data_IF_204011518687
#
_entry.id   IF_204011518687
#
_cell.length_a   1.000
_cell.length_b   1.000
_cell.length_c   1.000
_cell.angle_alpha   90.00
_cell.angle_beta   90.00
_cell.angle_gamma   90.00
#
_symmetry.space_group_name_H-M   'P 1'
#
loop_
_entity.id
_entity.type
_entity.pdbx_description
1 polymer ?
#
# COMPACT_ATOMS: atom_id res chain seq x y z
N UNK A 1 9.90 4.72 -17.85
CA UNK A 1 10.95 4.91 -18.16
C UNK A 1 12.11 3.57 -18.58
N UNK A 2 12.09 2.54 -17.81
CA UNK A 2 12.81 1.40 -17.88
C UNK A 2 12.61 1.00 -18.62
N UNK A 3 11.60 0.19 -19.45
CA UNK A 3 11.37 -0.24 -20.53
C UNK A 3 11.90 -0.03 -22.18
N UNK A 4 11.89 1.55 -22.24
CA UNK A 4 13.02 1.85 -23.33
C UNK A 4 14.43 1.13 -23.30
N UNK A 5 14.85 1.58 -22.57
CA UNK A 5 16.38 1.40 -21.65
C UNK A 5 16.63 -0.85 -22.27
N UNK A 6 15.61 -1.14 -21.60
CA UNK A 6 15.57 -2.83 -21.78
C UNK A 6 15.39 -3.19 -23.79
N UNK A 7 14.96 -2.06 -24.41
CA UNK A 7 14.18 -2.77 -25.68
C UNK A 7 15.44 -2.39 -26.56
N UNK A 8 16.89 -1.20 -26.13
CA UNK A 8 17.62 -1.09 -26.94
C UNK A 8 18.70 -1.71 -26.75
N UNK A 9 18.67 -3.06 -26.34
CA UNK A 9 20.24 -3.79 -26.06
C UNK A 9 19.84 -5.02 -27.04
N UNK A 10 21.18 -4.90 -27.56
CA UNK A 10 21.91 -5.92 -28.55
C UNK A 10 22.70 -6.22 -28.35
N UNK A 11 22.78 -7.77 -28.19
CA UNK A 11 23.79 -8.89 -28.07
C UNK A 11 24.77 -8.99 -29.18
N UNK A 12 26.13 -9.17 -29.57
CA UNK A 12 26.78 -9.78 -30.28
C UNK A 12 26.56 -11.52 -30.90
N UNK A 13 26.09 -11.99 -29.69
CA UNK A 13 25.84 -13.46 -30.13
C UNK A 13 24.40 -14.24 -29.59
N UNK A 14 23.95 -14.92 -31.20
CA UNK A 14 22.39 -14.31 -31.32
C UNK A 14 21.32 -15.78 -29.99
N UNK A 15 22.29 -16.46 -29.50
CA UNK A 15 21.86 -16.87 -28.33
C UNK A 15 21.40 -16.37 -27.00
N UNK A 16 22.20 -15.22 -27.10
CA UNK A 16 21.62 -14.46 -25.62
C UNK A 16 21.43 -12.85 -25.78
N UNK A 17 21.04 -13.17 -27.49
CA UNK A 17 19.76 -11.99 -28.08
C UNK A 17 18.51 -12.70 -27.05
N UNK A 18 18.11 -14.25 -27.87
CA UNK A 18 17.17 -14.94 -27.67
C UNK A 18 16.68 -14.87 -26.66
N UNK A 19 17.70 -15.34 -25.27
CA UNK A 19 17.92 -15.52 -23.84
C UNK A 19 17.06 -14.07 -23.33
N UNK A 20 17.77 -12.93 -23.61
CA UNK A 20 16.99 -11.61 -22.99
C UNK A 20 15.86 -11.21 -23.61
N UNK A 21 15.48 -11.72 -24.79
CA UNK A 21 14.24 -11.45 -25.55
C UNK A 21 12.97 -12.48 -24.76
N UNK A 22 13.69 -13.35 -23.64
CA UNK A 22 12.77 -14.67 -23.21
C UNK A 22 12.89 -14.01 -21.98
N UNK A 23 13.85 -13.38 -21.71
CA UNK A 23 13.36 -12.71 -19.98
C UNK A 23 12.66 -11.53 -19.97
N UNK A 24 12.72 -10.26 -20.80
CA UNK A 24 11.63 -9.83 -20.82
C UNK A 24 10.30 -9.88 -21.51
N UNK A 25 10.18 -11.24 -21.72
CA UNK A 25 8.78 -11.64 -21.88
C UNK A 25 7.84 -12.13 -20.86
N UNK A 26 8.87 -13.10 -20.31
CA UNK A 26 8.49 -13.35 -18.71
C UNK A 26 8.40 -12.20 -17.66
N UNK A 27 8.91 -11.35 -17.74
CA UNK A 27 8.83 -9.66 -16.83
C UNK A 27 7.76 -9.29 -17.37
N UNK A 28 6.91 -9.10 -18.80
CA UNK A 28 5.76 -8.69 -18.81
C UNK A 28 5.11 -9.63 -18.73
N UNK A 29 5.07 -11.23 -18.59
CA UNK A 29 3.94 -12.09 -18.23
C UNK A 29 4.07 -11.70 -16.63
N UNK A 30 4.63 -11.55 -15.69
CA UNK A 30 4.78 -11.26 -14.14
C UNK A 30 4.14 -10.41 -14.10
N UNK A 31 3.94 -9.16 -14.74
CA UNK A 31 3.67 -7.84 -14.84
C UNK A 31 2.29 -7.93 -14.84
N UNK A 32 1.60 -8.22 -15.89
CA UNK A 32 0.30 -8.96 -16.22
C UNK A 32 -0.08 -9.55 -15.29
N UNK A 33 0.19 -11.09 -14.70
CA UNK A 33 0.04 -11.34 -13.69
C UNK A 33 -0.45 -10.80 -12.52
N UNK A 34 0.04 -9.98 -11.89
CA UNK A 34 0.14 -8.95 -10.59
C UNK A 34 -0.92 -7.79 -10.96
N UNK A 35 -1.14 -7.59 -12.42
CA UNK A 35 -2.36 -6.56 -12.46
C UNK A 35 -3.48 -7.36 -12.20
N UNK A 36 -3.49 -9.11 -12.74
CA UNK A 36 -4.70 -9.30 -12.71
C UNK A 36 -5.51 -9.81 -11.11
N UNK A 37 -4.40 -10.48 -10.06
CA UNK A 37 -4.32 -10.74 -8.98
C UNK A 37 -4.34 -9.45 -8.27
N UNK A 38 -4.04 -8.28 -8.48
CA UNK A 38 -4.63 -6.96 -7.95
C UNK A 38 -5.93 -6.85 -8.16
N UNK A 39 -6.50 -6.79 -9.46
CA UNK A 39 -7.92 -6.64 -9.91
C UNK A 39 -8.65 -7.50 -8.90
N UNK A 40 -8.13 -8.79 -8.75
CA UNK A 40 -9.11 -10.03 -7.92
C UNK A 40 -8.96 -9.29 -6.36
N UNK A 41 -7.83 -8.86 -5.93
CA UNK A 41 -8.02 -8.11 -4.52
C UNK A 41 -8.90 -7.14 -4.61
N UNK A 42 -9.12 -6.23 -5.22
CA UNK A 42 -9.46 -5.23 -4.84
C UNK A 42 -11.21 -5.74 -4.91
N UNK A 43 -11.45 -5.99 -5.69
CA UNK A 43 -12.99 -7.13 -5.60
C UNK A 43 -13.57 -7.84 -4.47
N UNK A 44 -12.44 -8.68 -3.96
CA UNK A 44 -12.65 -9.17 -2.91
C UNK A 44 -12.54 -8.26 -1.51
N UNK A 45 -11.66 -7.01 -1.45
CA UNK A 45 -11.82 -6.20 -0.63
C UNK A 45 -13.19 -5.57 -0.19
N UNK A 46 -13.80 -5.42 -1.33
CA UNK A 46 -15.03 -4.92 -1.06
C UNK A 46 -16.02 -5.10 -0.02
N UNK A 47 -15.99 -6.49 0.36
CA UNK A 47 -16.32 -7.09 1.33
C UNK A 47 -15.74 -7.38 2.57
N UNK A 48 -14.49 -7.18 2.68
CA UNK A 48 -13.27 -7.48 3.60
C UNK A 48 -13.17 -6.62 4.42
N UNK A 49 -12.97 -7.08 6.06
CA UNK A 49 -12.85 -6.15 7.03
C UNK A 49 -12.15 -5.70 7.18
N UNK A 50 -10.92 -5.54 7.00
CA UNK A 50 -9.37 -5.07 7.17
C UNK A 50 -8.77 -4.55 6.07
N UNK A 51 -9.81 -3.89 5.13
CA UNK A 51 -9.34 -2.66 4.36
C UNK A 51 -8.27 -1.71 4.73
N UNK A 52 -9.50 -1.09 6.01
CA UNK A 52 -8.16 -0.15 6.73
C UNK A 52 -6.83 -0.16 6.87
N UNK A 53 -6.22 -1.74 7.53
CA UNK A 53 -5.19 -1.86 7.95
C UNK A 53 -4.38 -2.39 5.93
N UNK A 54 -4.99 -2.72 5.28
CA UNK A 54 -4.13 -2.77 3.81
C UNK A 54 -3.87 -1.29 3.38
N UNK A 55 -5.17 -0.80 3.95
CA UNK A 55 -4.27 0.99 2.75
C UNK A 55 -3.34 1.09 3.80
N UNK A 56 -3.33 1.28 5.10
CA UNK A 56 -2.63 1.35 6.31
C UNK A 56 -1.00 1.20 6.05
N UNK A 57 -0.80 -0.33 5.15
CA UNK A 57 0.32 -1.35 5.34
C UNK A 57 1.01 -0.20 3.40
N UNK A 58 -0.67 0.09 2.53
CA UNK A 58 0.19 0.26 1.29
C UNK A 58 0.39 2.31 1.69
N UNK A 59 -0.11 3.01 2.25
CA UNK A 59 0.78 3.86 2.96
C UNK A 59 2.55 4.21 3.02
N UNK A 60 2.56 3.38 3.28
CA UNK A 60 4.41 2.88 3.94
C UNK A 60 5.19 2.74 2.01
N UNK A 61 5.77 3.88 1.68
CA UNK A 61 6.64 3.85 0.66
C UNK A 61 6.23 2.85 0.17
N UNK A 62 6.00 1.87 -1.12
CA UNK A 62 6.49 1.10 -2.19
C UNK A 62 5.71 -0.31 -1.94
N UNK A 63 4.47 -0.49 -0.71
CA UNK A 63 3.90 -1.67 -0.35
C UNK A 63 2.86 -2.04 -1.82
N UNK A 64 3.20 -2.71 -2.39
CA UNK A 64 1.81 -3.14 -3.46
C UNK A 64 0.75 -3.92 -2.79
N UNK A 65 -0.34 -3.64 -3.60
CA UNK A 65 -1.51 -4.37 -2.75
C UNK A 65 -1.33 -5.45 -2.78
N UNK A 66 -1.01 -6.42 -3.66
CA UNK A 66 -0.61 -8.28 -3.47
C UNK A 66 -0.27 -8.34 -1.85
N UNK A 67 0.71 -7.55 -1.82
CA UNK A 67 1.83 -7.58 -0.74
C UNK A 67 1.40 -7.35 0.98
N UNK A 68 0.60 -6.42 0.60
CA UNK A 68 -0.04 -5.49 1.83
C UNK A 68 -1.37 -7.10 2.33
N UNK A 69 -2.04 -6.89 1.18
CA UNK A 69 -3.26 -7.85 1.27
C UNK A 69 -2.77 -9.60 1.83
N UNK A 70 -1.71 -9.95 1.18
CA UNK A 70 -1.13 -11.32 1.74
C UNK A 70 -0.17 -11.16 3.12
N UNK A 71 0.36 -9.76 3.52
CA UNK A 71 0.67 -9.83 4.74
C UNK A 71 -0.55 -10.02 6.19
N UNK A 72 -1.16 -8.93 5.69
CA UNK A 72 -2.69 -9.09 6.52
C UNK A 72 -3.45 -10.60 6.47
N UNK A 73 -3.64 -11.46 5.23
CA UNK A 73 -3.53 -12.46 5.40
C UNK A 73 -2.74 -13.72 6.35
N UNK A 74 -1.47 -13.84 6.06
CA UNK A 74 0.09 -14.19 6.91
C UNK A 74 -0.75 -13.89 8.64
N UNK A 75 -0.91 -12.57 8.48
CA UNK A 75 -1.23 -12.51 9.65
C UNK A 75 -2.36 -12.87 10.62
N UNK A 76 -2.79 -13.27 10.08
CA UNK A 76 -4.35 -14.17 10.22
C UNK A 76 -5.00 -13.82 11.57
N UNK A 77 -6.26 -13.32 11.43
CA UNK A 77 -7.20 -13.25 12.16
C UNK A 77 -6.96 -12.06 13.32
N UNK A 78 -7.35 -10.85 13.07
CA UNK A 78 -6.84 -9.60 13.77
C UNK A 78 -7.77 -9.78 15.04
N UNK A 79 -9.09 -10.54 15.40
CA UNK A 79 -9.71 -10.50 16.31
C UNK A 79 -9.19 -10.43 18.09
N UNK A 80 -8.28 -10.86 17.54
CA UNK A 80 -6.94 -10.51 19.15
C UNK A 80 -6.91 -9.01 19.14
N UNK A 81 -7.36 -8.09 18.25
CA UNK A 81 -7.36 -6.70 17.80
C UNK A 81 -8.82 -6.26 17.97
N UNK A 82 -10.04 -6.29 19.06
CA UNK A 82 -11.50 -6.52 19.25
C UNK A 82 -11.87 -4.98 19.17
N UNK A 83 -11.09 -4.29 18.66
CA UNK A 83 -11.62 -2.87 18.20
C UNK A 83 -10.68 -2.07 17.20
N UNK A 84 -10.48 -2.27 15.85
CA UNK A 84 -10.03 -1.60 15.11
C UNK A 84 -10.26 -0.01 14.66
N UNK A 85 -11.74 0.66 15.20
CA UNK A 85 -12.76 1.57 15.06
C UNK A 85 -12.32 2.36 16.37
N UNK A 86 -11.56 2.43 17.13
CA UNK A 86 -11.90 2.89 18.35
C UNK A 86 -10.25 3.95 18.20
N UNK A 87 -9.20 3.81 17.51
CA UNK A 87 -7.98 4.00 17.55
C UNK A 87 -8.19 5.44 16.45
N UNK A 88 -8.92 5.43 15.14
CA UNK A 88 -8.55 6.01 14.08
C UNK A 88 -9.96 7.36 14.57
N UNK A 89 -10.67 6.98 14.95
CA UNK A 89 -12.06 7.87 15.46
C UNK A 89 -11.68 9.00 16.86
N UNK A 90 -10.68 8.37 17.75
CA UNK A 90 -10.57 9.32 19.21
C UNK A 90 -9.23 9.73 18.90
N UNK A 91 -8.52 9.57 17.53
CA UNK A 91 -6.81 10.14 17.52
C UNK A 91 -7.47 11.87 16.70
N UNK A 92 -8.56 11.68 16.03
CA UNK A 92 -9.20 13.32 15.12
C UNK A 92 -9.71 14.27 16.06
N UNK A 93 -10.39 13.35 17.01
CA UNK A 93 -11.23 13.93 18.17
C UNK A 93 -9.73 14.46 19.30
N UNK A 94 -9.70 13.80 19.71
CA UNK A 94 -8.44 14.02 20.35
C UNK A 94 -7.50 15.61 20.10
N UNK A 95 -7.27 15.59 19.00
CA UNK A 95 -6.26 16.51 18.21
C UNK A 95 -7.46 17.42 18.25
N UNK A 96 -8.10 17.32 18.01
CA UNK A 96 -9.50 18.68 17.65
C UNK A 96 -9.48 19.38 19.40
N UNK A 97 -9.89 18.83 20.12
CA UNK A 97 -9.96 18.54 21.53
C UNK A 97 -9.14 19.64 22.06
N UNK A 98 -7.62 19.57 21.98
CA UNK A 98 -6.73 19.28 22.46
C UNK A 98 -5.91 20.96 22.05
N UNK A 99 -5.93 21.07 20.52
CA UNK A 99 -5.76 22.35 20.10
C UNK A 99 -6.95 23.68 20.24
N UNK A 100 -8.12 22.94 20.53
CA UNK A 100 -9.00 23.67 21.16
C UNK A 100 -8.91 24.19 22.46
N UNK A 101 -8.24 23.18 23.82
CA UNK A 101 -8.02 23.50 24.70
C UNK A 101 -6.77 24.90 24.55
N UNK A 102 -5.54 24.28 24.17
CA UNK A 102 -4.58 24.94 23.76
C UNK A 102 -4.94 26.03 23.02
N UNK A 103 -5.52 26.64 22.02
CA UNK A 103 -6.09 28.02 21.64
C UNK A 103 -6.72 28.78 22.83
N UNK A 104 -7.54 28.22 23.64
CA UNK A 104 -8.31 28.96 24.61
C UNK A 104 -7.96 29.26 25.86
N UNK A 105 -6.27 28.48 26.32
CA UNK A 105 -5.58 28.70 27.44
C UNK A 105 -4.65 29.79 26.83
N UNK A 106 -4.07 30.35 25.11
CA UNK A 106 -3.53 30.95 25.19
C UNK A 106 -4.32 32.54 24.87
N UNK A 107 -5.31 32.08 25.07
CA UNK A 107 -6.59 33.38 24.75
C UNK A 107 -6.59 33.99 26.49
N UNK A 108 -6.65 33.45 26.95
CA UNK A 108 -7.02 33.39 28.68
C UNK A 108 -6.00 34.35 29.25
N UNK A 109 -4.90 33.35 28.66
CA UNK A 109 -3.74 34.65 29.01
C UNK A 109 -3.27 36.03 28.49
N UNK A 110 -4.00 36.45 27.67
CA UNK A 110 -3.85 37.58 27.36
C UNK A 110 -4.52 38.59 27.64
N UNK A 111 -5.79 38.41 28.68
CA UNK A 111 -6.37 39.15 28.75
C UNK A 111 -6.55 39.52 30.15
N UNK A 112 -5.29 39.18 30.77
CA UNK A 112 -5.11 39.71 32.58
C UNK A 112 -3.69 40.64 32.07
#
# INVERSE_FOLDING_TARGET
MHWRCLSDQTFPVPYQQFVYEEYKRRIRELEELCKRLEAVLIEAMQEWQMVPIVEALQALHGIRLIAAATLVCEIGDMHRFDNPKAYTYNLRHQMRTEMSLIAARQLTGYLS
#
